data_IF_041493807615
#
_entry.id   IF_041493807615
#
_cell.length_a   1.000
_cell.length_b   1.000
_cell.length_c   1.000
_cell.angle_alpha   90.00
_cell.angle_beta   90.00
_cell.angle_gamma   90.00
#
_symmetry.space_group_name_H-M   'P 1'
#
loop_
_entity.id
_entity.type
_entity.pdbx_description
1 polymer ?
#
# COMPACT_ATOMS: atom_id res chain seq x y z
N UNK A 1 51.42 18.69 27.83
CA UNK A 1 50.25 18.61 28.18
C UNK A 1 49.14 18.53 27.09
N UNK A 2 48.73 16.99 26.33
CA UNK A 2 48.26 16.59 26.08
C UNK A 2 46.62 16.39 25.53
N UNK A 3 46.30 17.54 25.03
CA UNK A 3 44.68 17.33 25.14
C UNK A 3 43.74 16.42 24.74
N UNK A 4 42.79 15.99 25.76
CA UNK A 4 42.17 14.99 25.78
C UNK A 4 41.01 15.60 24.46
N UNK A 5 40.70 15.00 23.54
CA UNK A 5 39.54 15.31 22.74
C UNK A 5 38.41 14.65 22.93
N UNK A 6 37.07 14.92 24.15
CA UNK A 6 36.10 13.89 23.91
C UNK A 6 35.36 13.53 23.21
N UNK A 7 34.98 12.97 22.46
CA UNK A 7 34.65 12.47 21.43
C UNK A 7 33.04 12.61 22.02
N UNK A 8 32.49 13.43 21.23
CA UNK A 8 30.58 13.30 21.84
C UNK A 8 30.65 11.97 21.18
N UNK A 9 29.83 11.05 21.82
CA UNK A 9 29.37 9.73 21.80
C UNK A 9 27.84 10.09 21.73
N UNK A 10 26.75 10.08 20.32
CA UNK A 10 25.90 10.59 20.10
C UNK A 10 25.05 9.43 20.54
N UNK A 11 24.42 9.87 22.09
CA UNK A 11 23.21 9.16 23.46
C UNK A 11 21.83 8.95 22.40
N UNK A 12 22.07 8.37 22.09
CA UNK A 12 20.74 7.30 21.07
C UNK A 12 20.39 7.12 21.95
N UNK A 13 19.24 7.40 22.67
CA UNK A 13 18.67 6.40 23.73
C UNK A 13 17.69 6.04 22.98
N UNK A 14 17.21 4.82 23.40
CA UNK A 14 15.94 3.98 23.25
C UNK A 14 14.69 5.01 23.47
N UNK A 15 14.49 5.77 24.36
CA UNK A 15 13.44 6.28 25.13
C UNK A 15 12.96 7.79 24.16
N UNK A 16 14.07 7.73 23.43
CA UNK A 16 14.11 9.19 22.36
C UNK A 16 13.18 8.51 21.17
N UNK A 17 14.08 7.44 20.69
CA UNK A 17 13.44 6.66 19.82
C UNK A 17 11.94 6.24 19.55
N UNK A 18 11.70 6.10 20.58
CA UNK A 18 10.27 5.25 20.78
C UNK A 18 9.31 6.69 20.61
N UNK A 19 9.44 7.99 21.57
CA UNK A 19 9.12 9.00 21.38
C UNK A 19 9.08 9.59 20.23
N UNK A 20 10.32 9.43 19.29
CA UNK A 20 10.30 9.90 17.90
C UNK A 20 8.99 9.26 16.86
N UNK A 21 8.94 7.98 16.98
CA UNK A 21 8.20 6.87 16.45
C UNK A 21 6.93 7.35 16.82
N UNK A 22 6.39 7.60 17.75
CA UNK A 22 5.06 7.94 18.55
C UNK A 22 4.98 9.42 17.70
N UNK A 23 5.57 10.45 17.80
CA UNK A 23 5.24 11.62 17.35
C UNK A 23 4.94 11.29 15.82
N UNK A 24 5.80 10.27 15.02
CA UNK A 24 5.43 9.95 13.85
C UNK A 24 4.23 9.26 13.42
N UNK A 25 3.80 8.69 14.23
CA UNK A 25 2.38 8.27 14.70
C UNK A 25 1.40 9.04 14.43
N UNK A 26 1.39 9.97 15.57
CA UNK A 26 0.27 11.13 15.45
C UNK A 26 0.29 12.06 14.01
N UNK A 27 1.26 12.28 13.89
CA UNK A 27 1.34 13.31 12.68
C UNK A 27 0.92 12.36 11.37
N UNK A 28 0.98 11.38 11.19
CA UNK A 28 0.29 10.10 10.45
C UNK A 28 -0.95 10.30 10.13
N UNK A 29 -1.58 9.74 11.25
CA UNK A 29 -2.77 9.74 11.65
C UNK A 29 -4.12 11.15 11.73
N UNK A 30 -2.96 12.40 12.02
CA UNK A 30 -3.82 12.96 11.73
C UNK A 30 -3.39 14.26 10.09
N UNK A 31 -2.12 13.70 9.35
CA UNK A 31 -2.32 13.95 8.07
C UNK A 31 -3.63 12.80 7.15
N UNK A 32 -3.42 11.70 7.84
CA UNK A 32 -4.86 10.59 7.15
C UNK A 32 -5.94 11.25 7.25
N UNK A 33 -6.49 11.40 8.50
CA UNK A 33 -7.79 12.26 8.36
C UNK A 33 -7.94 13.55 7.54
N UNK A 34 -7.53 14.33 8.03
CA UNK A 34 -7.45 15.35 7.24
C UNK A 34 -6.96 15.54 5.78
N UNK A 35 -6.49 14.30 5.25
CA UNK A 35 -6.26 13.93 3.49
C UNK A 35 -7.96 13.36 2.94
N UNK A 36 -8.35 12.56 4.28
CA UNK A 36 -9.44 11.71 3.83
C UNK A 36 -11.04 12.25 4.03
N UNK A 37 -10.78 13.32 4.77
CA UNK A 37 -11.59 14.46 4.82
C UNK A 37 -11.63 15.21 3.68
N UNK A 38 -10.50 16.07 3.36
CA UNK A 38 -10.71 17.57 2.43
C UNK A 38 -9.82 17.47 1.23
N UNK A 39 -9.20 16.29 1.05
CA UNK A 39 -8.59 15.58 0.03
C UNK A 39 -7.33 16.15 0.44
N UNK A 40 -6.00 16.25 -1.16
CA UNK A 40 -4.98 16.43 -0.73
C UNK A 40 -4.62 18.28 -0.60
N UNK A 41 -5.26 18.67 -2.03
CA UNK A 41 -5.00 19.63 -2.29
C UNK A 41 -5.39 20.93 -1.38
N UNK A 42 -6.59 20.91 -0.32
CA UNK A 42 -7.00 21.51 0.76
C UNK A 42 -6.33 21.30 1.70
N UNK A 43 -6.08 20.71 1.91
CA UNK A 43 -4.79 20.05 3.67
C UNK A 43 -3.80 20.42 3.37
N UNK A 44 -3.35 21.28 4.64
CA UNK A 44 -1.92 21.99 4.71
C UNK A 44 -1.41 21.62 5.82
N UNK A 45 0.30 21.68 5.74
CA UNK A 45 1.00 21.46 7.23
C UNK A 45 0.86 21.49 8.12
N UNK A 46 0.19 23.28 8.64
CA UNK A 46 0.01 23.71 9.54
C UNK A 46 -1.21 23.03 10.26
N UNK A 47 -2.17 23.08 9.36
CA UNK A 47 -3.73 21.96 9.79
C UNK A 47 -2.81 20.77 10.51
N UNK A 48 -2.43 19.98 9.42
CA UNK A 48 -1.78 18.98 9.83
C UNK A 48 -1.04 18.73 11.27
N UNK A 49 -0.09 19.72 11.66
CA UNK A 49 0.61 20.12 12.91
C UNK A 49 -0.40 20.26 13.83
N UNK A 50 -1.46 20.92 13.92
CA UNK A 50 -2.12 21.55 14.69
C UNK A 50 -3.15 20.08 15.31
N UNK A 51 -3.56 19.55 14.20
CA UNK A 51 -4.43 17.95 14.35
C UNK A 51 -3.61 17.32 15.47
N UNK A 52 -2.12 16.76 15.10
CA UNK A 52 -1.44 15.88 15.62
C UNK A 52 -1.06 16.75 16.67
N UNK A 53 -1.19 17.94 17.14
CA UNK A 53 -0.46 18.27 18.70
C UNK A 53 1.02 18.56 18.40
N UNK A 54 1.60 18.87 17.46
CA UNK A 54 2.99 19.26 17.72
C UNK A 54 3.08 20.29 16.72
N UNK A 55 4.51 20.94 17.10
CA UNK A 55 5.23 22.06 16.48
C UNK A 55 5.24 22.05 14.55
N UNK A 56 4.80 23.09 13.61
CA UNK A 56 5.27 22.82 12.55
C UNK A 56 6.48 22.11 12.45
N UNK A 57 7.20 22.79 12.68
CA UNK A 57 8.55 22.64 12.38
C UNK A 57 9.27 21.54 12.74
N UNK A 58 8.24 20.26 13.77
CA UNK A 58 8.55 18.95 13.80
C UNK A 58 8.10 17.96 12.40
N UNK A 59 6.88 18.58 12.31
CA UNK A 59 5.95 17.95 10.99
C UNK A 59 7.26 18.20 9.83
N UNK A 60 7.58 19.58 9.14
CA UNK A 60 8.67 19.49 8.32
C UNK A 60 10.06 18.47 8.26
N UNK A 61 10.45 18.26 9.71
CA UNK A 61 11.57 17.81 9.94
C UNK A 61 11.96 15.67 10.29
N UNK A 62 10.12 15.77 10.17
CA UNK A 62 9.76 14.33 10.03
C UNK A 62 9.62 13.99 8.39
N UNK A 63 8.98 15.31 7.53
CA UNK A 63 8.45 14.62 6.57
C UNK A 63 8.94 15.47 5.03
N UNK A 64 9.75 16.43 5.30
CA UNK A 64 9.88 17.57 4.28
C UNK A 64 8.53 18.33 3.79
N UNK A 65 7.84 17.49 3.01
CA UNK A 65 6.98 18.50 2.52
C UNK A 65 6.10 17.18 2.47
N UNK A 66 4.31 18.22 1.97
CA UNK A 66 3.27 17.71 2.33
C UNK A 66 3.35 16.21 1.30
N UNK A 67 4.12 16.49 0.11
CA UNK A 67 3.86 15.15 -0.82
C UNK A 67 4.85 14.19 0.03
N UNK A 68 5.86 13.94 0.52
CA UNK A 68 6.36 13.19 1.73
C UNK A 68 6.15 12.61 2.70
N UNK A 69 4.79 13.43 3.27
CA UNK A 69 4.23 12.85 4.58
C UNK A 69 3.26 12.07 3.96
N UNK A 70 2.57 12.22 2.76
CA UNK A 70 1.59 11.54 1.83
C UNK A 70 2.62 10.16 1.47
N UNK A 71 3.04 10.30 0.82
CA UNK A 71 4.11 8.59 0.60
C UNK A 71 4.54 8.46 1.76
N UNK A 72 4.94 8.60 2.81
CA UNK A 72 4.93 8.38 4.09
C UNK A 72 3.69 7.53 4.28
N UNK A 73 2.66 7.92 4.57
CA UNK A 73 1.39 7.55 4.58
C UNK A 73 0.97 6.13 3.78
N UNK A 74 1.16 6.32 2.57
CA UNK A 74 1.03 5.84 1.45
C UNK A 74 1.69 4.14 1.91
N UNK A 75 3.12 4.53 2.35
CA UNK A 75 4.02 3.18 2.63
C UNK A 75 3.68 2.19 3.53
N UNK A 76 2.84 3.29 4.84
CA UNK A 76 2.30 2.37 6.10
C UNK A 76 0.93 1.50 5.67
N UNK A 77 0.31 2.44 5.07
CA UNK A 77 -0.99 1.56 4.74
C UNK A 77 -0.47 0.72 3.74
N UNK A 78 0.27 0.41 2.84
CA UNK A 78 0.79 -0.57 1.80
C UNK A 78 0.96 -1.70 2.10
N UNK A 79 1.99 -1.19 3.17
CA UNK A 79 3.07 -2.43 3.85
C UNK A 79 2.16 -3.32 4.92
N UNK A 80 1.30 -2.64 5.86
CA UNK A 80 0.53 -3.02 6.78
C UNK A 80 1.67 -3.14 8.38
N UNK A 81 2.20 -2.08 7.77
CA UNK A 81 3.76 -2.75 9.15
C UNK A 81 4.82 -0.97 8.86
N UNK A 82 5.25 -1.17 9.67
CA UNK A 82 6.67 -0.29 9.96
C UNK A 82 7.70 -0.96 9.08
N UNK A 83 7.87 -2.27 8.77
CA UNK A 83 8.86 -3.00 7.66
C UNK A 83 8.85 -2.12 6.49
N UNK A 84 10.08 -1.87 5.65
CA UNK A 84 10.65 -1.62 4.62
C UNK A 84 11.13 -2.81 3.57
N UNK A 85 9.86 -4.03 3.40
CA UNK A 85 9.69 -5.23 3.22
C UNK A 85 9.13 -4.99 2.23
N UNK A 86 9.37 -5.61 0.65
CA UNK A 86 8.68 -5.34 -0.73
C UNK A 86 7.90 -6.44 -0.30
N UNK A 87 6.23 -6.36 -1.25
CA UNK A 87 5.60 -7.40 -0.92
C UNK A 87 6.17 -8.82 -1.79
N UNK A 88 6.89 -8.73 -2.61
CA UNK A 88 7.86 -9.89 -3.13
C UNK A 88 8.21 -11.32 -2.05
N UNK A 89 8.93 -9.91 -0.92
CA UNK A 89 9.65 -10.80 0.05
C UNK A 89 8.82 -10.93 1.26
N UNK A 90 7.63 -10.71 1.41
CA UNK A 90 7.10 -11.16 2.77
C UNK A 90 6.75 -12.88 2.45
N UNK A 91 7.23 -13.37 3.41
CA UNK A 91 6.76 -14.72 3.91
C UNK A 91 5.57 -15.67 3.10
N UNK A 92 4.23 -14.69 3.49
CA UNK A 92 2.55 -14.92 2.92
C UNK A 92 2.59 -14.80 0.84
N UNK A 93 2.83 -14.27 0.67
CA UNK A 93 3.19 -14.20 -0.90
C UNK A 93 4.51 -15.43 -1.24
N UNK A 94 5.82 -15.66 -0.46
CA UNK A 94 6.40 -16.39 -1.01
C UNK A 94 6.07 -17.77 -0.72
N UNK A 95 5.01 -17.95 0.06
CA UNK A 95 4.29 -19.43 0.89
C UNK A 95 3.13 -19.84 -0.33
N UNK A 96 2.64 -18.51 -1.49
CA UNK A 96 1.58 -18.53 -1.64
C UNK A 96 2.10 -18.87 -3.04
N UNK A 97 3.25 -18.52 -3.84
CA UNK A 97 3.92 -19.16 -4.58
C UNK A 97 4.47 -20.49 -4.68
N UNK A 98 4.96 -20.57 -3.62
CA UNK A 98 5.09 -22.24 -3.45
C UNK A 98 3.99 -23.40 -3.60
N UNK A 99 2.63 -22.76 -3.76
CA UNK A 99 1.20 -23.38 -3.56
C UNK A 99 1.19 -24.48 -4.70
N UNK A 100 0.41 -25.59 -4.86
CA UNK A 100 -0.41 -26.21 -6.13
C UNK A 100 -1.27 -26.94 -6.25
N UNK A 101 -1.94 -25.67 -5.30
CA UNK A 101 -3.57 -25.54 -5.25
C UNK A 101 -3.61 -24.53 -6.17
N UNK A 102 -4.57 -24.38 -7.60
CA UNK A 102 -4.83 -22.62 -8.42
C UNK A 102 -5.93 -22.21 -7.20
N UNK A 103 -6.77 -22.85 -6.92
CA UNK A 103 -8.08 -22.38 -6.51
C UNK A 103 -7.73 -21.68 -5.10
N UNK A 104 -6.87 -21.98 -4.61
CA UNK A 104 -6.30 -21.55 -3.14
C UNK A 104 -5.61 -19.98 -3.49
N UNK A 105 -4.69 -20.36 -4.96
CA UNK A 105 -3.98 -19.17 -5.15
C UNK A 105 -4.61 -18.19 -5.69
N UNK A 106 -6.11 -18.28 -5.99
CA UNK A 106 -6.86 -17.34 -6.53
C UNK A 106 -7.71 -16.88 -5.63
N UNK A 107 -8.09 -17.62 -4.33
CA UNK A 107 -8.37 -17.14 -3.41
C UNK A 107 -8.02 -16.10 -2.40
N UNK A 108 -6.90 -16.76 -2.11
CA UNK A 108 -6.27 -16.30 -1.82
C UNK A 108 -5.24 -14.92 -1.82
N UNK A 109 -5.28 -14.57 -3.18
CA UNK A 109 -5.01 -12.98 -4.33
C UNK A 109 -6.37 -12.36 -4.24
N UNK A 110 -7.20 -12.79 -3.71
CA UNK A 110 -8.44 -11.90 -3.59
C UNK A 110 -8.78 -11.54 -1.92
N UNK A 111 -8.57 -11.96 -0.71
CA UNK A 111 -8.20 -11.76 0.22
C UNK A 111 -7.23 -10.80 0.69
N UNK A 112 -6.22 -10.79 0.13
CA UNK A 112 -4.95 -10.22 0.50
C UNK A 112 -5.02 -9.11 0.23
N UNK A 113 -6.22 -8.63 -1.64
CA UNK A 113 -6.69 -7.84 -2.28
C UNK A 113 -7.16 -6.89 -1.40
N UNK A 114 -8.55 -7.80 -0.55
CA UNK A 114 -9.29 -6.81 0.18
C UNK A 114 -8.74 -6.23 1.21
N UNK A 115 -7.79 -7.51 1.41
CA UNK A 115 -7.32 -6.81 2.96
C UNK A 115 -6.16 -5.49 3.12
N UNK A 116 -5.36 -5.42 2.26
CA UNK A 116 -4.96 -4.27 2.02
C UNK A 116 -5.25 -3.58 1.05
N UNK A 117 -6.73 -3.16 0.72
CA UNK A 117 -7.89 -1.73 -0.04
C UNK A 117 -8.37 -1.51 1.46
N UNK A 118 -8.62 -2.55 2.15
CA UNK A 118 -9.85 -2.01 3.96
C UNK A 118 -8.79 -0.56 4.21
N UNK A 119 -7.35 -1.49 3.90
CA UNK A 119 -6.44 -0.46 5.15
C UNK A 119 -5.80 0.85 4.17
N UNK A 120 -5.56 0.75 2.72
CA UNK A 120 -4.87 1.60 2.01
C UNK A 120 -5.68 2.25 0.76
N UNK A 121 -7.07 1.86 0.60
CA UNK A 121 -7.67 2.55 -0.19
C UNK A 121 -8.01 3.99 -0.57
N UNK A 122 -8.20 4.07 0.63
CA UNK A 122 -8.36 5.87 0.66
C UNK A 122 -7.00 6.32 0.54
N UNK A 123 -6.32 6.04 1.28
CA UNK A 123 -4.74 6.92 0.89
C UNK A 123 -4.21 6.75 -0.18
N UNK A 124 -4.28 5.66 -1.19
CA UNK A 124 -3.80 5.36 -2.46
C UNK A 124 -4.90 6.19 -3.27
N UNK A 125 -6.09 5.99 -3.39
CA UNK A 125 -7.08 7.43 -3.83
C UNK A 125 -6.80 9.08 -4.22
N UNK A 126 -6.37 8.98 -2.49
CA UNK A 126 -5.97 10.32 -2.62
C UNK A 126 -4.40 10.62 -3.37
N UNK A 127 -3.41 9.41 -3.15
CA UNK A 127 -2.15 9.47 -3.46
C UNK A 127 -2.54 9.84 -5.37
N UNK A 128 -3.05 8.95 -5.78
CA UNK A 128 -3.47 8.81 -7.30
C UNK A 128 -4.21 10.59 -7.62
N UNK A 129 -5.33 10.88 -6.96
CA UNK A 129 -6.06 12.68 -7.23
C UNK A 129 -4.78 13.46 -7.29
N UNK A 130 -3.63 13.26 -6.40
CA UNK A 130 -2.75 14.40 -5.84
C UNK A 130 -1.25 13.81 -7.37
N UNK A 131 -1.60 12.92 -7.67
CA UNK A 131 -0.20 12.63 -8.67
C UNK A 131 -0.45 13.25 -10.04
N UNK A 132 -2.26 14.08 -10.46
CA UNK A 132 -2.21 15.02 -11.32
C UNK A 132 -1.25 15.95 -11.55
N UNK A 133 -1.22 16.38 -10.59
CA UNK A 133 -0.75 17.87 -9.93
C UNK A 133 0.67 17.96 -9.27
N UNK A 134 0.90 17.42 -8.82
CA UNK A 134 2.26 16.85 -8.07
C UNK A 134 2.98 16.00 -8.78
N UNK A 135 3.93 15.96 -8.94
CA UNK A 135 5.13 15.25 -9.72
C UNK A 135 5.76 14.53 -9.29
N UNK A 136 5.94 14.38 -7.69
CA UNK A 136 6.38 13.79 -6.75
C UNK A 136 5.45 12.57 -6.08
N UNK A 137 4.43 12.75 -6.05
CA UNK A 137 3.20 11.35 -6.28
C UNK A 137 2.61 10.91 -7.68
N UNK A 138 2.94 11.21 -8.85
CA UNK A 138 2.98 10.59 -9.90
C UNK A 138 4.16 9.63 -10.08
N UNK A 139 5.46 10.24 -9.58
CA UNK A 139 6.92 8.89 -9.43
C UNK A 139 6.01 8.05 -8.76
N UNK A 140 5.50 8.38 -7.27
CA UNK A 140 5.27 7.15 -6.21
C UNK A 140 4.33 6.19 -6.77
N UNK A 141 2.92 7.36 -7.83
CA UNK A 141 2.09 6.15 -8.18
C UNK A 141 2.47 4.99 -9.31
N UNK A 142 3.23 5.65 -10.26
CA UNK A 142 3.49 4.85 -10.79
C UNK A 142 5.01 3.69 -10.83
N UNK A 143 5.39 4.18 -9.81
CA UNK A 143 6.26 2.27 -8.94
C UNK A 143 5.42 1.59 -7.92
N UNK A 144 3.80 2.51 -7.41
CA UNK A 144 2.75 1.39 -6.75
C UNK A 144 2.38 0.79 -8.06
N UNK A 145 1.99 1.53 -8.88
CA UNK A 145 1.55 0.26 -9.51
C UNK A 145 2.53 -0.87 -11.01
N UNK A 146 3.62 -0.17 -10.70
CA UNK A 146 4.43 -1.20 -11.05
C UNK A 146 4.59 -2.78 -10.38
N UNK A 147 4.83 -2.21 -9.20
CA UNK A 147 5.35 -2.79 -8.11
C UNK A 147 3.83 -3.71 -8.14
N UNK A 148 2.82 -3.23 -7.98
CA UNK A 148 1.07 -4.21 -7.64
C UNK A 148 1.45 -4.92 -8.91
N UNK A 149 1.59 -4.83 -10.40
CA UNK A 149 1.52 -5.55 -11.55
C UNK A 149 2.95 -6.75 -11.63
N UNK A 150 4.21 -6.25 -10.92
CA UNK A 150 4.69 -7.44 -10.73
C UNK A 150 4.33 -8.31 -10.02
N UNK A 151 3.77 -8.31 -8.52
CA UNK A 151 3.30 -9.08 -8.13
C UNK A 151 1.83 -10.13 -8.22
N UNK A 152 1.16 -9.17 -8.99
CA UNK A 152 0.24 -10.01 -10.22
C UNK A 152 0.71 -11.03 -11.03
N UNK A 153 1.62 -10.69 -11.90
CA UNK A 153 2.32 -10.80 -12.60
C UNK A 153 3.20 -12.68 -11.95
N UNK A 154 3.07 -12.47 -10.90
CA UNK A 154 4.03 -13.68 -10.06
C UNK A 154 3.21 -14.71 -9.86
N UNK A 155 2.18 -14.60 -9.50
CA UNK A 155 0.68 -15.06 -9.28
C UNK A 155 0.49 -15.89 -10.96
N UNK A 156 0.11 -15.49 -11.24
CA UNK A 156 -0.31 -15.55 -12.91
C UNK A 156 0.84 -16.66 -13.62
N UNK A 157 2.22 -16.43 -13.57
CA UNK A 157 3.29 -17.36 -14.03
C UNK A 157 3.07 -18.67 -12.62
N UNK A 158 2.80 -18.49 -11.75
CA UNK A 158 2.74 -19.51 -10.92
C UNK A 158 1.43 -20.19 -11.50
N UNK A 159 0.22 -20.21 -12.03
CA UNK A 159 -0.86 -20.75 -12.56
C UNK A 159 -0.72 -21.27 -13.80
N UNK A 160 0.27 -20.58 -14.63
CA UNK A 160 0.63 -21.06 -15.94
C UNK A 160 1.70 -22.37 -15.62
N UNK A 161 2.51 -22.26 -14.68
CA UNK A 161 3.46 -23.34 -14.33
C UNK A 161 3.11 -24.61 -14.42
N UNK A 162 1.50 -24.72 -13.37
CA UNK A 162 0.75 -25.67 -12.63
C UNK A 162 -0.11 -26.20 -13.61
N UNK A 163 -0.13 -25.33 -14.85
CA UNK A 163 -0.68 -25.93 -16.38
C UNK A 163 -2.29 -25.80 -15.74
N UNK A 164 -2.76 -24.53 -15.10
CA UNK A 164 -4.15 -24.61 -14.39
C UNK A 164 -4.91 -23.90 -15.25
N UNK A 165 -4.46 -22.62 -16.05
CA UNK A 165 -4.86 -21.14 -16.97
C UNK A 165 -5.59 -22.09 -17.55
N UNK A 166 -6.78 -21.43 -18.07
CA UNK A 166 -8.43 -22.12 -18.86
C UNK A 166 -7.63 -21.93 -20.41
N UNK A 167 -8.22 -22.87 -21.15
CA UNK A 167 -7.81 -22.51 -23.01
C UNK A 167 -7.93 -21.36 -23.10
N UNK A 168 -6.94 -20.83 -23.86
CA UNK A 168 -6.95 -19.68 -24.89
C UNK A 168 -6.16 -18.58 -23.42
N UNK A 169 -6.09 -18.57 -22.50
CA UNK A 169 -5.49 -17.63 -21.36
C UNK A 169 -4.12 -17.89 -21.25
N UNK A 170 -2.57 -17.08 -21.16
CA UNK A 170 -1.38 -17.28 -21.11
C UNK A 170 -1.16 -16.37 -19.95
N UNK A 171 -0.34 -16.39 -19.30
CA UNK A 171 0.20 -15.75 -18.39
C UNK A 171 0.41 -14.48 -18.01
N UNK A 172 0.36 -13.97 -19.46
CA UNK A 172 0.47 -12.25 -19.97
C UNK A 172 -1.39 -11.96 -19.82
N UNK A 173 -2.39 -12.39 -20.07
CA UNK A 173 -3.54 -12.34 -20.41
C UNK A 173 -3.89 -12.66 -18.39
N UNK A 174 -3.81 -13.45 -18.00
CA UNK A 174 -3.86 -13.61 -16.70
C UNK A 174 -3.55 -12.56 -15.74
N UNK A 175 -2.28 -11.71 -15.71
CA UNK A 175 -1.99 -10.59 -15.46
C UNK A 175 -2.83 -9.65 -15.51
N UNK A 176 -3.38 -9.09 -16.59
CA UNK A 176 -3.95 -8.20 -17.04
C UNK A 176 -5.45 -8.22 -16.08
N UNK A 177 -6.31 -9.64 -16.32
CA UNK A 177 -7.07 -9.49 -15.20
C UNK A 177 -7.25 -9.57 -14.01
N UNK A 178 -6.24 -10.22 -13.31
CA UNK A 178 -5.50 -10.04 -11.91
C UNK A 178 -5.98 -8.91 -11.64
N UNK A 179 -4.77 -7.65 -12.64
CA UNK A 179 -4.74 -6.37 -12.10
C UNK A 179 -5.62 -5.62 -12.34
N UNK A 180 -6.64 -5.99 -13.16
CA UNK A 180 -8.00 -5.24 -13.16
C UNK A 180 -8.55 -5.40 -12.14
N UNK A 181 -9.23 -6.33 -11.87
CA UNK A 181 -10.13 -7.30 -10.60
C UNK A 181 -9.75 -6.89 -9.91
N UNK A 182 -8.27 -6.73 -9.27
CA UNK A 182 -7.89 -6.11 -8.11
C UNK A 182 -7.08 -4.85 -7.84
N UNK A 183 -7.69 -4.14 -9.37
CA UNK A 183 -7.50 -2.76 -9.26
C UNK A 183 -8.09 -1.60 -8.02
N UNK A 184 -6.82 -0.57 -7.32
CA UNK A 184 -8.04 0.35 -6.51
C UNK A 184 -9.33 0.73 -7.05
N UNK A 185 -8.97 1.19 -7.73
CA UNK A 185 -10.53 1.77 -8.73
C UNK A 185 -12.08 0.72 -8.80
N UNK A 186 -11.22 -0.53 -8.75
CA UNK A 186 -12.50 -1.50 -8.84
C UNK A 186 -12.87 -1.82 -7.42
N UNK A 187 -12.42 -2.13 -6.14
CA UNK A 187 -12.81 -1.94 -5.32
C UNK A 187 -13.20 -0.35 -4.67
N UNK A 188 -12.78 1.02 -5.48
CA UNK A 188 -13.78 2.42 -5.01
C UNK A 188 -15.04 2.26 -5.83
N UNK A 189 -15.08 2.15 -6.43
CA UNK A 189 -16.44 1.43 -7.50
C UNK A 189 -17.23 0.61 -6.43
N UNK A 190 -16.88 -0.30 -6.49
CA UNK A 190 -17.82 -1.49 -5.94
C UNK A 190 -18.21 -1.25 -4.55
N UNK A 191 -17.13 -0.88 -3.25
CA UNK A 191 -17.29 -0.65 -2.17
C UNK A 191 -17.81 0.39 -1.73
N UNK A 192 -17.14 1.31 -2.31
CA UNK A 192 -17.19 2.65 -1.88
C UNK A 192 -18.55 3.53 -2.62
N UNK A 193 -18.74 3.48 -3.77
CA UNK A 193 -20.01 3.89 -4.41
C UNK A 193 -21.09 2.89 -4.79
N UNK A 194 -20.70 1.73 -4.61
CA UNK A 194 -21.84 0.77 -5.26
C UNK A 194 -22.38 0.10 -3.79
N UNK A 195 -21.95 0.81 -2.40
CA UNK A 195 -22.35 -0.32 -1.23
C UNK A 195 -21.51 -1.12 -1.00
N UNK A 196 -21.16 -2.08 -1.99
CA UNK A 196 -20.80 -3.40 -1.39
C UNK A 196 -20.22 -3.26 0.07
N UNK A 197 -20.12 -4.96 0.82
CA UNK A 197 -19.38 -5.15 1.50
C UNK A 197 -18.21 -5.32 1.57
N UNK A 198 -17.20 -5.62 2.03
CA UNK A 198 -15.91 -6.20 2.01
C UNK A 198 -15.48 -7.65 1.65
N UNK A 199 -16.25 -7.93 2.23
CA UNK A 199 -16.89 -9.61 2.07
C UNK A 199 -16.86 -9.76 0.65
N UNK A 200 -18.24 -9.22 -0.17
CA UNK A 200 -18.94 -9.75 -0.70
C UNK A 200 -17.90 -9.47 -2.50
N UNK A 201 -17.10 -8.00 -1.68
CA UNK A 201 -16.02 -7.81 -2.62
C UNK A 201 -14.83 -9.20 -3.34
N UNK A 202 -14.44 -9.68 -1.76
CA UNK A 202 -13.85 -10.35 -1.80
C UNK A 202 -14.04 -11.97 -2.35
N UNK A 203 -15.50 -12.09 -2.33
CA UNK A 203 -16.07 -13.13 -3.14
C UNK A 203 -16.22 -13.18 -4.21
N UNK A 204 -16.54 -11.83 -4.60
CA UNK A 204 -16.79 -11.97 -6.50
C UNK A 204 -15.44 -11.40 -7.14
N UNK A 205 -14.55 -11.10 -6.31
CA UNK A 205 -13.16 -11.06 -7.36
C UNK A 205 -12.68 -12.47 -7.47
N UNK A 206 -12.76 -13.43 -6.19
CA UNK A 206 -12.14 -14.71 -6.06
C UNK A 206 -13.00 -15.68 -7.56
N UNK A 207 -14.50 -15.07 -7.04
CA UNK A 207 -15.46 -16.22 -7.99
C UNK A 207 -15.30 -15.69 -9.65
N UNK A 208 -15.04 -14.81 -10.03
CA UNK A 208 -14.49 -13.69 -11.28
C UNK A 208 -13.79 -14.70 -11.86
N UNK A 209 -12.37 -14.56 -11.01
CA UNK A 209 -10.38 -14.76 -11.26
C UNK A 209 -11.01 -16.43 -11.45
N UNK A 210 -11.57 -17.10 -10.49
CA UNK A 210 -11.80 -18.50 -10.64
C UNK A 210 -12.26 -19.12 -11.82
N UNK A 211 -13.30 -18.25 -12.25
CA UNK A 211 -14.06 -18.75 -13.52
C UNK A 211 -13.10 -18.10 -15.19
N UNK A 212 -12.43 -17.15 -14.77
CA UNK A 212 -11.72 -16.50 -16.02
C UNK A 212 -10.38 -17.37 -16.13
N UNK A 213 -10.01 -17.31 -15.24
CA UNK A 213 -8.44 -17.93 -15.13
C UNK A 213 -8.51 -19.70 -14.81
N UNK A 214 -9.14 -19.83 -14.68
CA UNK A 214 -9.01 -21.78 -14.33
C UNK A 214 -10.49 -22.54 -14.99
N UNK A 215 -10.88 -21.73 -15.53
CA UNK A 215 -12.33 -22.29 -16.35
C UNK A 215 -13.36 -22.96 -15.61
N UNK A 216 -13.48 -22.62 -13.98
CA UNK A 216 -14.31 -23.24 -13.38
C UNK A 216 -15.12 -22.17 -12.07
#
# INVERSE_FOLDING_TARGET
MTARVKSRRGYDSPRRREQAAETRRKILGAAERLFCEHGYAATSMPAIAAQAGVALKTVYLAFGTKAGLLHALGDVRLSGDDQPIPVTDRPWYRQLLHGDDPQLLVRTAARQSRVTKERSGDVLRIIRQAAVTEPALAELWDRIETEFRAVLAGIAERLDALGSLAPGVDATSATDLLWTLNHPDTWYLLVRQCGWTADRYEQWVGETLSAQLLGV
#
